data_IF_516740545195
#
_entry.id   IF_516740545195
#
_cell.length_a   1.000
_cell.length_b   1.000
_cell.length_c   1.000
_cell.angle_alpha   90.00
_cell.angle_beta   90.00
_cell.angle_gamma   90.00
#
_symmetry.space_group_name_H-M   'P 1'
#
loop_
_entity.id
_entity.type
_entity.pdbx_description
1 polymer ?
#
# COMPACT_ATOMS: atom_id res chain seq x y z
N UNK A 1 -28.79 -11.21 15.65
CA UNK A 1 -28.30 -10.02 14.88
C UNK A 1 -27.23 -9.79 14.70
N UNK A 2 -26.00 -10.17 14.33
CA UNK A 2 -24.67 -10.08 14.37
C UNK A 2 -24.16 -10.14 13.51
N UNK A 3 -23.82 -10.12 12.00
CA UNK A 3 -23.30 -10.80 11.11
C UNK A 3 -23.16 -9.51 10.21
N UNK A 4 -24.10 -8.22 10.13
CA UNK A 4 -23.67 -7.02 9.17
C UNK A 4 -22.60 -6.29 9.77
N UNK A 5 -22.21 -6.48 11.23
CA UNK A 5 -21.29 -5.64 12.15
C UNK A 5 -19.83 -6.38 11.97
N UNK A 6 -19.54 -7.19 11.48
CA UNK A 6 -18.22 -8.29 11.40
C UNK A 6 -17.64 -8.00 9.87
N UNK A 7 -18.49 -8.04 9.41
CA UNK A 7 -17.96 -7.69 7.95
C UNK A 7 -17.87 -6.12 7.77
N UNK A 8 -18.24 -5.41 8.30
CA UNK A 8 -18.02 -3.72 8.55
C UNK A 8 -16.39 -3.79 9.21
N UNK A 9 -16.17 -4.75 9.72
CA UNK A 9 -15.02 -4.43 10.88
C UNK A 9 -13.79 -5.23 10.06
N UNK A 10 -14.25 -6.25 9.71
CA UNK A 10 -13.70 -6.68 8.72
C UNK A 10 -12.69 -6.21 7.27
N UNK A 11 -13.58 -5.97 6.47
CA UNK A 11 -13.65 -4.23 5.73
C UNK A 11 -12.15 -3.54 6.10
N UNK A 12 -13.05 -2.45 7.36
CA UNK A 12 -11.94 -1.88 8.02
C UNK A 12 -10.17 -2.33 8.38
N UNK A 13 -10.54 -3.30 8.91
CA UNK A 13 -9.17 -4.11 9.40
C UNK A 13 -8.12 -4.55 7.76
N UNK A 14 -8.92 -5.06 6.83
CA UNK A 14 -8.35 -5.07 5.33
C UNK A 14 -7.37 -3.64 4.79
N UNK A 15 -8.41 -2.50 5.23
CA UNK A 15 -8.13 -0.92 4.85
C UNK A 15 -6.95 -0.72 5.17
N UNK A 16 -6.81 -0.96 6.90
CA UNK A 16 -5.85 -0.38 7.55
C UNK A 16 -4.66 -0.80 7.74
N UNK A 17 -4.79 -2.52 7.10
CA UNK A 17 -3.52 -3.30 7.18
C UNK A 17 -2.69 -2.66 5.67
N UNK A 18 -3.13 -2.55 4.82
CA UNK A 18 -3.02 -1.91 3.37
C UNK A 18 -2.31 -0.52 3.74
N UNK A 19 -3.10 0.65 4.01
CA UNK A 19 -2.93 1.51 4.71
C UNK A 19 -1.61 1.35 5.79
N UNK A 20 -0.97 0.32 6.66
CA UNK A 20 -0.37 0.11 7.13
C UNK A 20 1.02 0.26 6.51
N UNK A 21 0.80 -0.82 5.53
CA UNK A 21 1.61 -1.69 4.76
C UNK A 21 2.40 -0.44 3.86
N UNK A 22 1.25 0.33 3.26
CA UNK A 22 2.02 1.37 2.47
C UNK A 22 2.76 2.71 3.06
N UNK A 23 2.37 3.06 3.79
CA UNK A 23 3.03 3.89 4.72
C UNK A 23 4.39 3.64 6.08
N UNK A 24 4.71 2.13 5.71
CA UNK A 24 5.69 1.35 6.13
C UNK A 24 6.53 0.98 5.37
N UNK A 25 6.38 1.33 4.10
CA UNK A 25 6.82 0.89 2.88
C UNK A 25 7.43 2.29 2.05
N UNK A 26 6.77 3.24 2.52
CA UNK A 26 6.84 4.81 1.91
C UNK A 26 8.02 5.09 3.18
N UNK A 27 7.72 5.00 4.38
CA UNK A 27 8.91 5.24 5.04
C UNK A 27 10.44 4.67 5.06
N UNK A 28 10.30 3.11 4.53
CA UNK A 28 11.57 2.61 4.29
C UNK A 28 11.99 3.36 3.12
N UNK A 29 11.63 3.07 2.26
CA UNK A 29 11.75 4.09 0.68
C UNK A 29 12.62 5.39 1.14
N UNK A 30 11.85 6.31 1.90
CA UNK A 30 12.53 7.71 2.38
C UNK A 30 13.25 7.72 3.29
N UNK A 31 13.09 7.38 4.61
CA UNK A 31 13.81 7.48 5.37
C UNK A 31 15.17 6.44 6.06
N UNK A 32 14.54 5.16 6.12
CA UNK A 32 15.16 3.87 6.92
C UNK A 32 16.56 3.55 6.10
N UNK A 33 16.10 3.73 4.71
CA UNK A 33 17.21 2.48 4.01
C UNK A 33 18.62 3.88 3.47
N UNK A 34 17.96 5.01 3.37
CA UNK A 34 19.00 6.40 2.84
C UNK A 34 19.37 6.56 3.65
N UNK A 35 20.15 6.30 4.97
CA UNK A 35 21.04 7.11 5.36
C UNK A 35 20.85 8.07 5.85
N UNK A 36 19.80 9.02 6.86
CA UNK A 36 20.30 10.27 7.27
C UNK A 36 19.38 11.47 6.23
N UNK A 37 20.23 11.40 4.96
CA UNK A 37 20.17 12.53 3.65
C UNK A 37 19.19 11.78 2.77
N UNK A 38 17.69 12.36 2.39
CA UNK A 38 17.18 12.40 1.62
C UNK A 38 17.56 12.42 0.02
N UNK A 39 16.43 12.32 -1.00
CA UNK A 39 16.62 11.15 -1.97
C UNK A 39 18.41 11.47 -2.31
N UNK A 40 18.61 9.83 -2.68
CA UNK A 40 20.02 10.06 -3.27
C UNK A 40 19.95 10.45 -4.76
N UNK A 41 19.79 11.76 -5.18
CA UNK A 41 19.44 12.43 -6.14
C UNK A 41 20.89 12.55 -7.18
N UNK A 42 22.31 12.34 -6.32
CA UNK A 42 23.34 12.46 -6.80
C UNK A 42 24.35 11.44 -6.40
N UNK A 43 24.23 10.30 -5.91
CA UNK A 43 24.86 9.20 -4.98
C UNK A 43 25.18 8.06 -5.53
N UNK A 44 24.71 7.78 -6.72
CA UNK A 44 24.09 6.35 -7.06
C UNK A 44 25.44 5.47 -7.29
N UNK A 45 26.74 6.43 -7.75
CA UNK A 45 27.90 5.68 -7.70
C UNK A 45 29.10 5.17 -6.52
N UNK A 46 28.59 5.65 -5.23
CA UNK A 46 28.92 5.77 -3.82
C UNK A 46 27.91 4.47 -2.77
N UNK A 47 27.03 4.50 -3.32
CA UNK A 47 26.01 3.78 -2.53
C UNK A 47 26.32 2.14 -2.94
N UNK A 48 26.24 1.24 -1.56
CA UNK A 48 26.29 -0.07 -1.72
C UNK A 48 24.96 -0.45 -2.52
N UNK A 49 25.50 -1.63 -2.75
CA UNK A 49 24.32 -2.56 -3.97
C UNK A 49 23.36 -2.99 -3.44
N UNK A 50 23.64 -3.27 -2.12
CA UNK A 50 22.68 -3.64 -1.68
C UNK A 50 21.23 -2.96 -0.70
N UNK A 51 21.64 -1.44 -1.01
CA UNK A 51 21.00 -0.68 -0.35
C UNK A 51 20.33 -0.10 -1.49
N UNK A 52 20.21 0.31 -2.41
CA UNK A 52 19.94 0.25 -3.48
C UNK A 52 18.40 -0.85 -4.12
N UNK A 53 19.01 -2.17 -4.05
CA UNK A 53 18.33 -2.95 -4.19
C UNK A 53 17.38 -2.87 -3.47
N UNK A 54 17.42 -2.77 -1.69
CA UNK A 54 16.13 -2.78 -0.57
C UNK A 54 15.53 -1.58 -1.13
N UNK A 55 15.92 -0.41 -1.23
CA UNK A 55 15.02 0.45 -1.74
C UNK A 55 13.99 -0.02 -2.94
N UNK A 56 14.35 -0.56 -3.91
CA UNK A 56 13.53 -0.94 -4.91
C UNK A 56 12.91 -2.23 -4.73
N UNK A 57 12.98 -3.06 -3.49
CA UNK A 57 12.54 -4.21 -2.99
C UNK A 57 11.19 -3.48 -2.40
N UNK A 58 11.67 -2.53 -1.52
CA UNK A 58 10.48 -1.72 -0.69
C UNK A 58 9.11 -0.85 -1.36
N UNK A 59 9.82 -0.25 -2.82
CA UNK A 59 9.31 0.49 -3.66
C UNK A 59 8.54 -0.65 -4.69
N UNK A 60 9.05 -1.93 -5.06
CA UNK A 60 7.87 -2.54 -5.17
C UNK A 60 6.46 -3.04 -4.22
N UNK A 61 7.25 -3.19 -2.73
CA UNK A 61 6.32 -3.84 -2.00
C UNK A 61 4.98 -2.58 -1.94
N UNK A 62 5.15 -1.35 -2.26
CA UNK A 62 4.05 -0.17 -1.66
C UNK A 62 3.79 0.14 -3.18
N UNK A 63 3.78 -0.50 -4.02
CA UNK A 63 3.08 -0.65 -5.16
C UNK A 63 2.24 -1.95 -5.57
N UNK A 64 2.72 -2.82 -5.11
CA UNK A 64 2.00 -3.98 -4.87
C UNK A 64 1.01 -3.74 -3.35
N UNK A 65 0.98 -3.43 -2.60
CA UNK A 65 0.08 -2.68 -1.58
C UNK A 65 -0.70 -1.79 -2.11
N UNK A 66 -0.46 -0.81 -3.29
CA UNK A 66 -1.56 0.48 -3.54
C UNK A 66 -2.34 -0.40 -4.56
N UNK A 67 -1.61 -1.30 -5.56
CA UNK A 67 -2.60 -2.11 -6.13
C UNK A 67 -3.56 -3.05 -5.73
N UNK A 68 -3.36 -3.93 -5.13
CA UNK A 68 -3.77 -5.27 -3.88
C UNK A 68 -5.10 -3.74 -3.18
N UNK A 69 -5.11 -2.20 -2.62
CA UNK A 69 -6.12 -1.73 -1.94
C UNK A 69 -7.07 -1.25 -2.92
N UNK A 70 -6.50 -0.95 -4.48
CA UNK A 70 -6.87 -0.33 -5.29
C UNK A 70 -8.08 -1.61 -6.14
N UNK A 71 -7.74 -2.63 -6.04
CA UNK A 71 -8.60 -4.18 -6.54
C UNK A 71 -9.45 -4.24 -5.19
N UNK A 72 -8.88 -4.48 -4.19
CA UNK A 72 -10.25 -4.78 -3.40
C UNK A 72 -11.10 -3.35 -2.98
N UNK A 73 -10.73 -2.47 -3.11
CA UNK A 73 -12.16 -0.99 -2.63
C UNK A 73 -12.99 -1.49 -4.60
N UNK A 74 -12.50 -1.59 -5.63
CA UNK A 74 -12.84 -2.08 -6.91
C UNK A 74 -14.25 -2.83 -6.79
N UNK A 75 -13.64 -4.23 -6.01
CA UNK A 75 -14.61 -5.10 -6.02
C UNK A 75 -15.65 -4.94 -4.83
N UNK A 76 -15.12 -4.20 -3.93
CA UNK A 76 -16.03 -4.09 -2.11
C UNK A 76 -16.62 -2.85 -2.52
N UNK A 77 -16.43 -2.01 -3.20
CA UNK A 77 -17.04 -0.51 -3.24
C UNK A 77 -17.76 0.13 -4.64
N UNK A 78 -16.97 -0.29 -5.16
CA UNK A 78 -17.72 0.01 -7.24
C UNK A 78 -18.39 -1.28 -7.44
N UNK A 79 -18.47 -2.68 -7.38
CA UNK A 79 -19.25 -3.35 -8.22
C UNK A 79 -20.65 -3.20 -7.20
N UNK A 80 -20.60 -3.28 -5.89
CA UNK A 80 -22.08 -3.43 -5.51
C UNK A 80 -22.66 -2.17 -6.02
N UNK A 81 -21.97 -0.92 -5.69
CA UNK A 81 -22.95 0.18 -5.98
C UNK A 81 -23.13 0.29 -7.86
N UNK A 82 -22.65 -0.40 -7.93
CA UNK A 82 -22.76 -0.31 -9.71
C UNK A 82 -24.02 -1.53 -9.77
N UNK A 83 -24.09 -2.63 -9.34
CA UNK A 83 -25.37 -3.73 -9.35
C UNK A 83 -26.27 -2.96 -8.74
N UNK A 84 -26.18 -1.96 -7.87
CA UNK A 84 -27.59 -2.00 -7.30
C UNK A 84 -28.09 -0.49 -8.21
N UNK A 85 -27.16 0.44 -8.45
CA UNK A 85 -27.72 1.43 -9.66
C UNK A 85 -28.06 0.96 -11.20
N UNK A 86 -27.33 -0.38 -11.40
CA UNK A 86 -28.36 -0.92 -12.93
C UNK A 86 -29.56 -1.59 -12.50
N UNK A 87 -29.89 -1.07 -11.41
CA UNK A 87 -31.84 -2.32 -10.86
C UNK A 87 -32.91 -1.36 -10.83
N UNK A 88 -31.87 0.20 -10.90
CA UNK A 88 -33.21 1.26 -11.30
C UNK A 88 -33.60 1.79 -12.30
#
# INVERSE_FOLDING_TARGET
MEKKGKWRVLHRLIIINFAFQILYGFYMVFFAIGGGKYPLFKRVIFTPLEVIIKRRLYSIEVWLAIVGLSIYLAITEVFPKKVMENQK
#
